data_IF_412041986137
#
_entry.id   IF_412041986137
#
_cell.length_a   1.000
_cell.length_b   1.000
_cell.length_c   1.000
_cell.angle_alpha   90.00
_cell.angle_beta   90.00
_cell.angle_gamma   90.00
#
_symmetry.space_group_name_H-M   'P 1'
#
loop_
_entity.id
_entity.type
_entity.pdbx_description
1 polymer ?
#
# COMPACT_ATOMS: atom_id res chain seq x y z
N UNK A 1 -9.80 25.25 -0.62
CA UNK A 1 -10.09 25.20 -1.57
C UNK A 1 -9.43 24.44 -2.78
N UNK A 2 -9.53 22.93 -3.03
CA UNK A 2 -8.82 22.53 -4.06
C UNK A 2 -9.64 21.12 -4.17
N UNK A 3 -10.42 21.13 -5.34
CA UNK A 3 -10.90 20.06 -5.45
C UNK A 3 -10.41 18.89 -6.11
N UNK A 4 -9.80 18.10 -5.10
CA UNK A 4 -9.23 17.15 -6.48
C UNK A 4 -9.90 16.40 -7.13
N UNK A 5 -10.52 16.47 -8.17
CA UNK A 5 -10.81 15.75 -9.06
C UNK A 5 -10.04 14.56 -9.12
N UNK A 6 -10.32 13.51 -8.81
CA UNK A 6 -9.83 12.15 -9.13
C UNK A 6 -10.66 11.81 -10.78
N UNK A 7 -10.06 11.72 -11.53
CA UNK A 7 -10.34 11.52 -12.73
C UNK A 7 -10.28 10.29 -13.18
N UNK A 8 -10.99 9.69 -13.38
CA UNK A 8 -11.19 8.37 -14.26
C UNK A 8 -9.99 8.06 -14.89
N UNK A 9 -9.40 6.54 -14.81
CA UNK A 9 -8.27 6.28 -16.34
C UNK A 9 -8.98 6.20 -17.32
N UNK A 10 -8.74 6.36 -18.33
CA UNK A 10 -9.36 6.26 -19.81
C UNK A 10 -10.06 5.10 -19.90
N UNK A 11 -9.49 3.80 -19.57
CA UNK A 11 -10.02 2.17 -20.00
C UNK A 11 -11.59 2.05 -18.52
N UNK A 12 -11.10 2.81 -17.58
CA UNK A 12 -12.41 2.88 -16.21
C UNK A 12 -13.89 3.54 -17.01
N UNK A 13 -12.84 4.78 -17.39
CA UNK A 13 -14.21 5.37 -18.77
C UNK A 13 -15.32 5.13 -19.50
N UNK A 14 -14.73 4.08 -20.43
CA UNK A 14 -15.07 3.26 -21.14
C UNK A 14 -15.74 2.31 -20.72
N UNK A 15 -15.77 1.47 -19.67
CA UNK A 15 -16.18 0.24 -18.64
C UNK A 15 -17.63 1.26 -17.95
N UNK A 16 -17.37 2.26 -17.76
CA UNK A 16 -18.14 3.21 -17.07
C UNK A 16 -19.47 3.33 -17.84
N UNK A 17 -19.37 3.61 -18.99
CA UNK A 17 -20.29 4.17 -20.22
C UNK A 17 -21.22 2.73 -20.57
N UNK A 18 -20.64 1.42 -20.46
CA UNK A 18 -21.02 0.54 -20.78
C UNK A 18 -22.39 -0.01 -19.37
N UNK A 19 -22.07 0.24 -18.53
CA UNK A 19 -23.15 0.03 -17.12
C UNK A 19 -24.64 0.32 -17.02
N UNK A 20 -25.57 0.04 -16.86
CA UNK A 20 -26.79 0.70 -16.66
C UNK A 20 -26.66 1.93 -15.55
N UNK A 21 -27.79 2.57 -16.18
CA UNK A 21 -27.63 4.19 -15.59
C UNK A 21 -28.07 4.02 -14.45
N UNK A 22 -28.63 3.58 -13.45
CA UNK A 22 -28.87 3.19 -12.11
C UNK A 22 -27.55 3.25 -11.64
N UNK A 23 -26.36 1.91 -12.14
CA UNK A 23 -25.22 1.70 -11.94
C UNK A 23 -24.39 2.80 -11.68
N UNK A 24 -24.09 3.78 -12.96
CA UNK A 24 -23.45 5.04 -13.17
C UNK A 24 -23.66 5.76 -12.34
N UNK A 25 -24.99 5.78 -11.43
CA UNK A 25 -25.45 6.89 -10.94
C UNK A 25 -24.73 6.56 -9.58
N UNK A 26 -25.23 4.81 -9.04
CA UNK A 26 -24.44 4.85 -7.19
C UNK A 26 -23.05 4.81 -7.68
N UNK A 27 -22.05 4.38 -8.43
CA UNK A 27 -20.68 4.96 -9.04
C UNK A 27 -20.50 6.01 -8.77
N UNK A 28 -20.79 7.02 -9.50
CA UNK A 28 -20.68 8.43 -9.49
C UNK A 28 -21.11 8.98 -7.93
N UNK A 29 -21.99 8.64 -7.61
CA UNK A 29 -22.54 9.14 -6.29
C UNK A 29 -21.67 8.15 -4.77
N UNK A 30 -20.82 7.07 -5.24
CA UNK A 30 -19.69 7.00 -4.16
C UNK A 30 -18.54 7.39 -4.74
N UNK A 31 -17.85 7.75 -5.81
CA UNK A 31 -16.62 8.51 -6.12
C UNK A 31 -17.06 10.09 -5.80
N UNK A 32 -17.97 10.60 -5.52
CA UNK A 32 -17.89 11.83 -5.42
C UNK A 32 -18.27 12.40 -3.95
N UNK A 33 -17.68 11.12 -3.27
CA UNK A 33 -17.44 11.45 -1.36
C UNK A 33 -18.96 12.58 -0.94
N UNK A 34 -20.27 12.36 -1.12
CA UNK A 34 -21.26 12.65 -0.27
C UNK A 34 -20.95 11.80 1.16
N UNK A 35 -20.79 12.13 1.82
CA UNK A 35 -20.88 11.54 3.56
C UNK A 35 -21.58 13.00 3.61
N UNK A 36 -22.62 12.56 3.94
CA UNK A 36 -23.15 13.41 5.01
C UNK A 36 -22.85 14.34 6.10
N UNK A 37 -22.67 16.01 6.20
CA UNK A 37 -21.98 16.80 6.70
C UNK A 37 -23.09 16.50 8.43
N UNK A 38 -22.29 15.79 9.40
CA UNK A 38 -22.12 15.87 10.63
C UNK A 38 -21.09 15.84 11.22
N UNK A 39 -20.68 16.96 11.01
CA UNK A 39 -18.91 17.30 12.05
C UNK A 39 -19.78 17.23 13.41
N UNK A 40 -20.02 15.76 14.18
CA UNK A 40 -20.32 15.70 15.87
C UNK A 40 -18.85 15.28 16.27
N UNK A 41 -18.30 15.58 17.03
CA UNK A 41 -17.01 15.01 17.77
C UNK A 41 -16.67 13.86 17.83
N UNK A 42 -16.86 13.37 16.67
CA UNK A 42 -16.49 11.55 16.13
C UNK A 42 -15.39 11.34 16.96
N UNK A 43 -14.98 10.81 18.59
CA UNK A 43 -13.64 10.20 19.06
C UNK A 43 -14.08 8.74 18.40
N UNK A 44 -12.53 8.74 17.46
CA UNK A 44 -12.13 7.19 17.30
C UNK A 44 -11.75 6.20 18.21
N UNK A 45 -13.32 5.89 18.30
CA UNK A 45 -13.28 3.98 18.99
C UNK A 45 -12.29 3.52 18.09
N UNK A 46 -11.27 2.64 18.88
CA UNK A 46 -10.58 1.40 18.65
C UNK A 46 -11.79 0.33 17.59
N UNK A 47 -11.72 0.07 16.40
CA UNK A 47 -12.53 -1.23 15.93
C UNK A 47 -12.11 -2.61 16.56
N UNK A 48 -13.27 -3.47 16.76
CA UNK A 48 -12.65 -4.50 17.30
C UNK A 48 -11.77 -5.51 16.20
N UNK A 49 -10.62 -6.21 16.37
CA UNK A 49 -9.48 -6.50 15.60
C UNK A 49 -9.72 -8.05 15.61
N UNK A 50 -10.65 -8.56 16.08
CA UNK A 50 -11.06 -10.24 16.17
C UNK A 50 -12.09 -10.49 14.87
N UNK A 51 -12.20 -9.86 13.42
CA UNK A 51 -12.86 -9.90 12.61
C UNK A 51 -12.94 -9.36 11.27
N UNK A 52 -13.95 -9.60 10.72
CA UNK A 52 -14.27 -8.77 9.41
C UNK A 52 -14.67 -7.41 9.59
N UNK A 53 -13.87 -6.51 9.50
CA UNK A 53 -13.94 -4.81 9.84
C UNK A 53 -14.62 -4.37 8.22
N UNK A 54 -15.98 -3.42 8.48
CA UNK A 54 -15.79 -2.93 6.95
C UNK A 54 -15.09 -2.06 6.48
N UNK A 55 -15.17 -2.13 5.33
CA UNK A 55 -13.65 -0.65 4.50
C UNK A 55 -14.70 0.77 4.53
N UNK A 56 -13.69 1.37 5.16
CA UNK A 56 -14.02 3.14 5.00
C UNK A 56 -14.34 3.03 3.44
N UNK A 57 -14.84 4.59 3.34
CA UNK A 57 -15.61 4.62 2.02
C UNK A 57 -14.31 5.01 1.02
N UNK A 58 -13.35 5.68 1.80
CA UNK A 58 -11.73 5.39 0.27
C UNK A 58 -11.64 4.24 -0.04
N UNK A 59 -11.29 3.27 1.32
CA UNK A 59 -11.54 1.84 0.62
C UNK A 59 -12.17 1.09 0.02
N UNK A 60 -13.75 1.71 -0.12
CA UNK A 60 -14.73 0.62 -0.77
C UNK A 60 -14.23 1.07 -2.00
N UNK A 61 -14.38 2.66 -2.48
CA UNK A 61 -13.85 3.07 -4.03
C UNK A 61 -12.72 2.47 -4.67
N UNK A 62 -11.76 2.48 -4.04
CA UNK A 62 -10.25 1.43 -4.41
C UNK A 62 -10.13 0.07 -4.37
N UNK A 63 -11.09 -0.33 -3.67
CA UNK A 63 -11.76 -1.52 -3.83
C UNK A 63 -12.31 -2.01 -4.84
N UNK A 64 -13.15 -1.14 -5.05
CA UNK A 64 -14.07 -1.00 -6.63
C UNK A 64 -13.24 -1.36 -7.43
N UNK A 65 -12.72 -0.55 -7.65
CA UNK A 65 -11.39 0.24 -8.80
C UNK A 65 -11.03 -0.68 -9.42
N UNK A 66 -10.01 -1.15 -8.46
CA UNK A 66 -9.43 -2.82 -8.08
C UNK A 66 -10.18 -4.17 -8.82
N UNK A 67 -11.20 -3.93 -8.43
CA UNK A 67 -12.34 -5.09 -9.29
C UNK A 67 -12.51 -4.69 -10.38
N UNK A 68 -12.71 -3.56 -10.98
CA UNK A 68 -12.99 -3.45 -12.44
C UNK A 68 -11.81 -3.52 -13.22
N UNK A 69 -10.20 -3.36 -12.88
CA UNK A 69 -9.34 -3.76 -13.20
C UNK A 69 -8.38 -4.78 -12.40
N UNK A 70 -8.53 -5.65 -12.65
CA UNK A 70 -7.56 -6.65 -11.89
C UNK A 70 -6.15 -6.50 -12.57
N UNK A 71 -5.10 -6.32 -11.37
CA UNK A 71 -4.13 -6.74 -11.83
C UNK A 71 -3.68 -5.02 -12.34
N UNK A 72 -4.52 -4.16 -11.93
CA UNK A 72 -3.66 -2.89 -12.26
C UNK A 72 -2.59 -2.28 -11.16
N UNK A 73 -1.93 -1.54 -11.40
CA UNK A 73 -0.75 -0.66 -10.73
C UNK A 73 -0.72 0.77 -9.85
N UNK A 74 -2.06 1.21 -10.74
CA UNK A 74 -1.92 2.77 -10.71
C UNK A 74 -2.13 3.24 -9.13
N UNK A 75 -2.58 2.65 -8.43
CA UNK A 75 -2.20 2.77 -6.99
C UNK A 75 -1.57 1.78 -5.93
N UNK A 76 -0.45 1.58 -6.80
CA UNK A 76 0.73 1.70 -5.66
C UNK A 76 1.56 2.54 -5.52
N UNK A 77 2.11 2.56 -4.50
CA UNK A 77 2.37 4.05 -3.78
C UNK A 77 3.80 3.75 -3.01
N UNK A 78 5.13 3.38 -4.26
CA UNK A 78 5.95 2.75 -3.83
C UNK A 78 6.96 4.42 -3.09
N UNK A 79 7.70 3.92 -1.77
CA UNK A 79 8.79 5.07 -1.45
C UNK A 79 9.95 4.55 -1.27
N UNK A 80 10.91 5.35 -2.45
CA UNK A 80 12.50 5.13 -2.46
C UNK A 80 13.43 5.81 -1.19
N UNK A 81 14.01 4.81 -0.26
CA UNK A 81 15.19 6.02 0.36
C UNK A 81 16.02 5.37 0.39
N UNK A 82 17.05 6.33 0.21
CA UNK A 82 17.94 6.32 -0.39
C UNK A 82 19.52 6.10 1.10
N UNK A 83 20.16 4.95 1.72
CA UNK A 83 20.87 4.90 2.84
C UNK A 83 22.15 5.12 2.43
N UNK A 84 22.51 5.56 3.57
CA UNK A 84 24.23 5.72 3.81
C UNK A 84 24.61 5.25 4.87
N UNK A 85 26.19 4.63 4.77
CA UNK A 85 26.55 4.15 5.83
C UNK A 85 26.41 2.58 5.92
N UNK A 86 26.97 2.12 6.75
CA UNK A 86 26.90 0.37 7.23
C UNK A 86 25.31 0.03 7.76
N UNK A 87 24.80 -0.89 6.94
CA UNK A 87 23.22 -1.37 7.15
C UNK A 87 23.43 -2.34 7.56
N UNK A 88 22.68 -2.87 9.41
CA UNK A 88 22.57 -3.73 9.74
C UNK A 88 21.74 -4.57 9.64
N UNK A 89 21.50 -5.46 8.43
CA UNK A 89 19.89 -5.96 7.53
C UNK A 89 19.34 -6.58 8.48
N UNK A 90 19.67 -7.46 9.46
CA UNK A 90 18.87 -8.34 10.85
C UNK A 90 18.31 -7.22 11.42
N UNK A 91 19.31 -5.87 11.80
CA UNK A 91 18.46 -4.93 12.60
C UNK A 91 17.16 -4.46 11.74
N UNK A 92 17.39 -4.22 10.30
CA UNK A 92 16.25 -3.74 9.53
C UNK A 92 15.40 -4.57 9.23
N UNK A 93 15.75 -5.78 9.36
CA UNK A 93 14.17 -6.72 9.57
C UNK A 93 13.32 -6.64 10.82
N UNK A 94 14.26 -6.94 11.97
CA UNK A 94 13.76 -7.07 13.05
C UNK A 94 12.33 -5.42 12.93
N UNK A 95 13.09 -4.37 12.48
CA UNK A 95 12.21 -3.23 12.60
C UNK A 95 11.25 -3.21 11.83
N UNK A 96 11.88 -3.63 11.04
CA UNK A 96 10.23 -3.96 9.83
C UNK A 96 9.24 -4.84 10.34
N UNK A 97 9.42 -5.98 11.37
CA UNK A 97 8.90 -6.86 11.71
C UNK A 97 7.49 -5.79 12.79
N UNK A 98 6.89 -5.17 12.37
CA UNK A 98 5.79 -4.38 12.71
C UNK A 98 4.83 -5.65 13.75
N UNK A 99 5.05 -5.30 15.08
CA UNK A 99 4.22 -6.04 16.34
C UNK A 99 2.80 -5.49 15.41
N UNK A 100 2.64 -4.34 15.23
CA UNK A 100 1.15 -3.90 15.74
C UNK A 100 0.47 -3.24 13.95
N UNK A 101 1.13 -4.14 13.08
CA UNK A 101 0.52 -3.71 11.79
C UNK A 101 0.50 -4.73 10.92
N UNK A 102 -0.54 -5.66 11.02
CA UNK A 102 -0.95 -7.06 10.92
C UNK A 102 -1.11 -6.85 8.99
N UNK A 103 -0.17 -7.62 7.84
CA UNK A 103 -0.97 -8.20 6.79
C UNK A 103 -2.63 -7.15 6.51
N UNK A 104 -2.77 -6.33 5.87
CA UNK A 104 -4.25 -5.95 5.55
C UNK A 104 -4.55 -6.88 4.59
N UNK A 105 -5.87 -7.86 4.66
CA UNK A 105 -6.08 -8.09 3.14
C UNK A 105 -7.95 -7.84 3.16
N UNK A 106 -8.32 -7.62 1.98
CA UNK A 106 -9.24 -7.32 1.31
C UNK A 106 -10.05 -8.41 1.43
N UNK A 107 -11.24 -8.80 1.29
CA UNK A 107 -12.10 -9.91 1.18
C UNK A 107 -12.98 -9.64 0.79
N UNK A 108 -13.58 -10.00 -0.21
CA UNK A 108 -15.33 -10.15 -1.18
C UNK A 108 -16.49 -10.62 -0.38
N UNK A 109 -17.25 -10.08 -0.34
CA UNK A 109 -18.46 -10.62 0.23
C UNK A 109 -18.99 -11.59 -0.77
N UNK A 110 -20.05 -12.28 -0.78
CA UNK A 110 -21.02 -13.05 -2.13
C UNK A 110 -22.16 -11.83 -2.17
N UNK A 111 -22.47 -11.54 -3.43
CA UNK A 111 -23.19 -10.78 -4.24
C UNK A 111 -24.92 -11.32 -3.16
N UNK A 112 -25.24 -12.11 -3.10
CA UNK A 112 -26.45 -12.61 -2.26
C UNK A 112 -26.87 -11.45 -1.00
N UNK A 113 -25.65 -10.99 -0.52
CA UNK A 113 -25.56 -10.15 1.05
C UNK A 113 -24.67 -9.00 0.50
N UNK A 114 -25.37 -7.54 0.11
CA UNK A 114 -24.87 -6.13 0.44
C UNK A 114 -23.51 -6.29 -0.30
N UNK A 115 -22.98 -6.61 -0.66
CA UNK A 115 -21.70 -6.78 -2.54
C UNK A 115 -20.85 -5.95 -1.74
N UNK A 116 -20.12 -5.37 -0.94
CA UNK A 116 -19.21 -4.61 0.01
C UNK A 116 -18.53 -5.59 0.32
N UNK A 117 -17.39 -5.19 -0.06
CA UNK A 117 -15.73 -5.80 0.55
C UNK A 117 -15.73 -5.44 2.01
N UNK A 118 -15.26 -6.59 2.72
CA UNK A 118 -14.28 -6.62 4.02
C UNK A 118 -13.13 -6.43 4.57
N UNK A 119 -12.61 -5.52 5.24
CA UNK A 119 -10.92 -6.02 5.69
C UNK A 119 -10.66 -7.07 6.44
N UNK A 120 -9.93 -7.97 6.86
CA UNK A 120 -9.26 -8.74 7.27
C UNK A 120 -7.79 -7.98 7.64
N UNK A 121 -7.79 -7.77 9.29
CA UNK A 121 -6.05 -7.39 9.55
C UNK A 121 -5.86 -9.03 10.02
N UNK A 122 -4.57 -9.46 9.56
CA UNK A 122 -4.15 -10.71 10.23
C UNK A 122 -3.45 -10.33 11.48
N UNK A 123 -2.80 -11.16 12.65
CA UNK A 123 -1.40 -11.42 12.95
C UNK A 123 -0.15 -11.01 12.75
N UNK A 124 0.39 -10.26 13.67
CA UNK A 124 1.42 -9.29 13.00
C UNK A 124 2.69 -10.49 12.57
N UNK A 125 2.39 -10.60 11.55
CA UNK A 125 3.63 -11.19 10.61
C UNK A 125 4.76 -10.52 9.65
N UNK A 126 5.69 -11.61 9.32
CA UNK A 126 6.89 -11.34 8.61
C UNK A 126 6.76 -10.19 7.79
N UNK A 127 7.11 -9.20 7.73
CA UNK A 127 6.83 -8.22 6.07
C UNK A 127 7.89 -9.14 5.30
N UNK A 128 7.34 -9.38 3.99
CA UNK A 128 8.56 -10.35 2.86
C UNK A 128 9.71 -8.84 2.71
N UNK A 129 10.69 -9.04 2.97
CA UNK A 129 12.21 -8.04 2.48
C UNK A 129 12.92 -9.16 1.75
N UNK A 130 12.25 -8.65 0.17
CA UNK A 130 13.50 -9.40 -0.52
C UNK A 130 14.69 -8.03 -0.65
N UNK A 131 15.62 -8.84 -0.93
CA UNK A 131 17.46 -8.32 -0.64
C UNK A 131 18.09 -8.59 -2.23
N UNK A 132 18.35 -7.62 -2.64
CA UNK A 132 18.64 -7.41 -4.00
C UNK A 132 20.82 -6.60 -3.87
N UNK A 133 21.43 -7.91 -4.46
CA UNK A 133 22.65 -7.29 -3.77
C UNK A 133 22.90 -6.74 -5.67
N UNK A 134 23.55 -5.60 -5.64
CA UNK A 134 24.25 -5.23 -7.04
C UNK A 134 25.36 -4.40 -6.73
N UNK A 135 26.59 -4.62 -5.39
CA UNK A 135 27.31 -4.39 -5.06
C UNK A 135 28.69 -4.65 -5.86
N UNK A 136 28.39 -5.81 -6.41
CA UNK A 136 29.83 -6.52 -6.98
C UNK A 136 29.69 -6.34 -8.90
N UNK A 137 28.48 -5.35 -9.24
CA UNK A 137 29.10 -4.79 -10.40
C UNK A 137 29.12 -3.90 -10.55
N UNK A 138 30.31 -2.84 -11.79
CA UNK A 138 30.74 -2.05 -12.24
C UNK A 138 29.56 -0.60 -12.40
N UNK A 139 30.24 0.12 -12.70
CA UNK A 139 29.27 0.86 -13.22
C UNK A 139 29.32 1.00 -14.59
N UNK A 140 28.33 0.69 -15.70
CA UNK A 140 27.23 1.54 -15.14
C UNK A 140 26.10 0.56 -15.19
N UNK A 141 26.57 -0.97 -15.18
CA UNK A 141 25.34 -1.70 -15.09
C UNK A 141 24.69 -2.13 -13.76
N UNK A 142 25.56 -1.50 -12.82
CA UNK A 142 24.98 -1.13 -11.54
C UNK A 142 23.78 -0.47 -11.60
N UNK A 143 23.66 0.82 -12.70
CA UNK A 143 22.83 1.85 -12.32
C UNK A 143 21.31 1.65 -13.49
N UNK A 144 22.20 0.34 -13.99
CA UNK A 144 21.04 0.12 -15.54
C UNK A 144 20.33 -0.79 -14.29
N UNK A 145 20.71 -2.12 -13.37
CA UNK A 145 20.19 -2.89 -12.76
C UNK A 145 19.10 -2.56 -12.01
N UNK A 146 19.57 -0.82 -11.32
CA UNK A 146 18.94 -0.76 -9.93
C UNK A 146 17.45 0.05 -10.56
N UNK A 147 17.24 0.86 -12.26
CA UNK A 147 16.86 1.16 -12.55
C UNK A 147 15.65 -0.11 -13.03
N UNK A 148 15.97 -0.95 -13.35
CA UNK A 148 15.22 -2.01 -13.47
C UNK A 148 14.27 -2.55 -12.37
N UNK A 149 15.04 -3.22 -11.35
CA UNK A 149 14.30 -3.28 -9.85
C UNK A 149 13.33 -2.35 -9.18
N UNK A 150 14.00 -0.92 -9.90
CA UNK A 150 12.53 0.29 -9.13
C UNK A 150 11.52 0.53 -10.32
N UNK A 151 11.89 0.07 -11.47
CA UNK A 151 10.46 -0.20 -12.51
C UNK A 151 9.43 -1.67 -12.20
N UNK A 152 10.34 -2.75 -11.87
CA UNK A 152 9.79 -3.58 -11.39
C UNK A 152 9.01 -3.68 -10.58
N UNK A 153 9.37 -2.82 -9.12
CA UNK A 153 8.86 -2.65 -8.19
C UNK A 153 7.46 -1.99 -8.35
N UNK A 154 7.28 -0.93 -9.27
CA UNK A 154 6.29 -0.41 -9.38
C UNK A 154 5.34 -0.77 -10.27
N UNK A 155 6.02 -1.66 -11.20
CA UNK A 155 5.19 -2.95 -12.18
C UNK A 155 4.01 -3.87 -11.54
N UNK A 156 4.71 -4.02 -10.31
CA UNK A 156 4.11 -5.06 -9.79
C UNK A 156 3.04 -5.12 -8.94
N UNK A 157 1.58 -5.53 -9.52
CA UNK A 157 0.30 -5.30 -8.58
C UNK A 157 0.41 -6.31 -7.64
N UNK A 158 -0.41 -6.08 -6.30
CA UNK A 158 -0.75 -6.18 -5.04
C UNK A 158 -2.33 -7.20 -5.45
N UNK A 159 -2.24 -7.93 -5.18
CA UNK A 159 -3.48 -9.00 -4.79
C UNK A 159 -4.10 -8.58 -3.79
N UNK A 160 -4.99 -8.00 -3.50
CA UNK A 160 -6.39 -7.11 -2.29
C UNK A 160 -6.87 -8.37 -1.61
N UNK A 161 -7.10 -9.18 -2.58
CA UNK A 161 -7.48 -10.63 -1.74
C UNK A 161 -6.67 -11.41 -0.66
N UNK A 162 -5.44 -11.23 -1.45
CA UNK A 162 -4.38 -12.07 -0.87
C UNK A 162 -3.15 -11.57 -0.12
N UNK A 163 -3.17 -10.34 -0.26
CA UNK A 163 -2.03 -9.56 0.67
C UNK A 163 -0.64 -10.44 0.26
N UNK A 164 0.53 -10.14 0.73
CA UNK A 164 0.21 -9.05 1.52
C UNK A 164 0.41 -7.27 0.31
N UNK A 165 -0.28 -6.16 1.19
CA UNK A 165 -0.76 -5.36 0.98
C UNK A 165 0.92 -4.52 1.07
N UNK A 166 1.73 -4.49 2.19
CA UNK A 166 2.78 -3.73 2.00
C UNK A 166 4.20 -5.30 1.81
N UNK A 167 4.95 -4.49 1.22
CA UNK A 167 6.19 -5.31 0.44
C UNK A 167 7.75 -4.70 0.54
N UNK A 168 8.70 -4.75 1.15
CA UNK A 168 10.05 -4.59 1.04
C UNK A 168 11.19 -5.26 0.53
N UNK A 169 11.87 -4.09 -0.20
CA UNK A 169 12.80 -4.45 -1.39
C UNK A 169 14.11 -3.57 -1.02
N UNK A 170 15.32 -4.24 -0.64
CA UNK A 170 16.22 -3.86 -0.11
C UNK A 170 17.46 -3.97 -1.59
N UNK A 171 17.91 -2.86 -1.79
CA UNK A 171 19.22 -3.09 -3.07
C UNK A 171 20.15 -3.16 -2.51
N UNK A 172 21.42 -3.23 -2.39
CA UNK A 172 22.86 -3.51 -1.83
C UNK A 172 23.90 -2.89 -3.25
N UNK A 173 24.38 -0.98 -3.30
CA UNK A 173 25.41 -1.00 -4.09
C UNK A 173 26.12 -1.25 -3.71
N UNK A 174 26.67 -0.24 -2.33
CA UNK A 174 28.25 -0.56 -1.69
C UNK A 174 28.16 -1.31 -0.65
N UNK A 175 28.72 -1.03 0.34
CA UNK A 175 29.23 -1.63 1.94
C UNK A 175 28.51 -0.64 2.59
N UNK A 176 28.35 0.65 2.12
CA UNK A 176 27.76 1.74 3.03
C UNK A 176 26.86 2.60 1.63
N UNK A 177 26.17 1.96 0.99
CA UNK A 177 25.30 2.69 0.07
C UNK A 177 24.40 1.76 -0.32
N UNK A 178 22.48 1.90 0.35
CA UNK A 178 21.92 1.15 -0.49
C UNK A 178 20.56 1.91 -0.91
N UNK A 179 19.51 1.18 -1.24
CA UNK A 179 18.31 1.76 -1.61
C UNK A 179 17.26 0.77 -1.08
N UNK A 180 16.23 1.40 -0.50
CA UNK A 180 15.48 0.80 0.48
C UNK A 180 13.49 1.17 -0.40
N UNK A 181 13.07 0.06 -0.53
CA UNK A 181 11.84 0.60 -1.46
C UNK A 181 11.25 0.08 -0.91
N UNK A 182 9.85 0.95 -0.17
CA UNK A 182 8.63 0.46 0.55
C UNK A 182 7.67 0.36 -0.27
N UNK A 183 7.05 -0.68 -0.66
CA UNK A 183 6.02 -1.04 -1.36
C UNK A 183 4.63 -1.33 -0.75
N UNK A 184 4.05 -0.39 -1.29
CA UNK A 184 2.47 -0.61 -0.58
C UNK A 184 1.33 -0.37 -1.61
N UNK A 185 -0.06 -0.03 -1.23
CA UNK A 185 -0.86 -0.06 -1.86
C UNK A 185 -1.57 1.02 -1.35
N UNK A 186 -2.77 2.10 -2.21
CA UNK A 186 -2.81 3.35 -1.31
C UNK A 186 -4.40 2.90 -0.80
N UNK A 187 -4.72 1.56 -0.85
CA UNK A 187 -5.63 1.00 0.21
C UNK A 187 -5.30 1.05 1.78
N UNK A 188 -4.29 0.57 2.06
CA UNK A 188 -3.43 0.59 3.33
C UNK A 188 -3.02 1.64 4.11
N UNK A 189 -2.66 2.78 3.29
CA UNK A 189 -1.54 3.89 3.72
C UNK A 189 -1.88 4.93 2.23
N UNK A 190 -1.49 6.37 3.15
CA UNK A 190 -1.19 7.38 1.83
C UNK A 190 0.04 7.76 2.07
N UNK A 191 0.54 8.88 1.80
CA UNK A 191 1.27 9.67 1.80
C UNK A 191 2.00 10.12 3.44
N UNK A 192 0.97 10.41 4.11
CA UNK A 192 1.44 10.86 5.49
C UNK A 192 1.46 9.90 6.16
N UNK A 193 0.97 8.38 6.33
CA UNK A 193 1.07 7.33 7.14
C UNK A 193 2.69 6.59 6.48
N UNK A 194 3.03 7.13 5.15
CA UNK A 194 4.20 6.55 5.17
C UNK A 194 5.27 7.11 6.07
N UNK A 195 5.26 8.43 5.90
CA UNK A 195 6.07 9.24 6.86
C UNK A 195 6.76 9.12 8.05
N UNK A 196 5.22 8.81 8.45
CA UNK A 196 5.23 8.10 10.06
C UNK A 196 6.17 6.55 10.41
N UNK A 197 5.61 5.93 9.17
CA UNK A 197 6.08 4.68 8.98
C UNK A 197 7.58 4.59 8.90
N UNK A 198 7.81 5.93 7.94
CA UNK A 198 9.65 6.15 7.78
C UNK A 198 10.10 6.31 9.56
N UNK A 199 9.70 7.29 10.06
CA UNK A 199 9.93 7.82 11.37
C UNK A 199 10.27 6.64 12.51
N UNK A 200 8.93 6.08 12.44
CA UNK A 200 8.99 4.11 13.43
C UNK A 200 9.61 3.36 13.02
N UNK A 201 9.99 3.11 11.43
CA UNK A 201 11.26 2.14 10.93
C UNK A 201 12.65 3.03 11.39
N UNK A 202 12.72 4.21 11.76
CA UNK A 202 14.39 4.60 12.26
C UNK A 202 14.24 4.27 13.46
N UNK A 203 13.23 5.03 14.22
CA UNK A 203 13.09 4.67 15.86
C UNK A 203 13.68 3.11 16.40
N UNK A 204 12.91 2.22 15.30
CA UNK A 204 13.34 0.99 16.03
C UNK A 204 14.02 0.32 15.77
N UNK A 205 14.75 0.60 14.80
CA UNK A 205 16.43 0.17 13.63
C UNK A 205 17.32 0.31 14.76
N UNK A 206 17.30 1.84 15.46
CA UNK A 206 18.15 2.36 16.14
C UNK A 206 18.17 1.75 17.18
N UNK A 207 16.81 1.13 18.07
CA UNK A 207 16.89 0.29 19.12
C UNK A 207 17.90 -0.71 18.82
N UNK A 208 16.92 -1.61 17.76
CA UNK A 208 17.51 -3.04 17.75
C UNK A 208 19.15 -2.94 17.22
N UNK A 209 19.91 -1.99 16.51
CA UNK A 209 21.31 -1.68 16.67
C UNK A 209 21.95 -1.75 17.37
N UNK A 210 21.68 -0.71 19.23
CA UNK A 210 21.72 -0.18 19.94
C UNK A 210 21.53 -2.00 21.10
N UNK A 211 20.79 -2.37 20.99
CA UNK A 211 20.94 -3.77 21.90
C UNK A 211 19.60 -3.19 22.84
#
# INVERSE_FOLDING_TARGET
>A
MGENSMELPSAAKDRLSELPDHVRELVMRQLAGQAGSAAEELSITPAPRDGALPLSAGQKGLWFLAELNPGSVEYNAPRVLRLTGELHIEALRAALDIADGGAQRLVPLDHAVEGHGFQVVHEPGRVPVEIIDLSGLPEPERAAELEHCLEREGATPFDLRRGPLFRVTLVSLAADEHVLVLGLHHIVGDGWSIGILVDELCTRYTAQVRG
#
